data_IF_365355629662
#
_entry.id   IF_365355629662
#
_cell.length_a   1.000
_cell.length_b   1.000
_cell.length_c   1.000
_cell.angle_alpha   90.00
_cell.angle_beta   90.00
_cell.angle_gamma   90.00
#
_symmetry.space_group_name_H-M   'P 1'
#
loop_
_entity.id
_entity.type
_entity.pdbx_description
1 polymer ?
#
# COMPACT_ATOMS: atom_id res chain seq x y z
N UNK A 1 -26.11 -7.37 -23.56
CA UNK A 1 -25.35 -6.77 -22.61
C UNK A 1 -24.00 -7.40 -22.39
N UNK A 2 -22.89 -6.40 -22.91
CA UNK A 2 -21.62 -7.26 -23.35
C UNK A 2 -21.10 -7.39 -22.06
N UNK A 3 -20.59 -9.01 -22.04
CA UNK A 3 -19.46 -9.68 -20.95
C UNK A 3 -18.17 -8.80 -21.30
N UNK A 4 -18.06 -7.50 -20.72
CA UNK A 4 -16.45 -7.21 -20.66
C UNK A 4 -15.74 -8.07 -19.81
N UNK A 5 -14.82 -8.99 -20.83
CA UNK A 5 -13.77 -9.60 -20.38
C UNK A 5 -13.26 -8.73 -19.46
N UNK A 6 -13.42 -9.08 -17.85
CA UNK A 6 -11.83 -8.47 -17.32
C UNK A 6 -10.25 -8.66 -17.41
N UNK A 7 -9.12 -7.95 -17.21
CA UNK A 7 -8.31 -8.06 -17.94
C UNK A 7 -7.80 -8.91 -16.94
N UNK A 8 -7.27 -9.94 -17.74
CA UNK A 8 -7.01 -11.22 -16.90
C UNK A 8 -5.83 -11.09 -16.51
N UNK A 9 -5.88 -10.87 -15.08
CA UNK A 9 -3.95 -10.64 -14.29
C UNK A 9 -3.61 -11.82 -13.75
N UNK A 10 -2.08 -11.94 -14.21
CA UNK A 10 -1.40 -12.25 -14.21
C UNK A 10 -0.80 -12.97 -13.19
N UNK A 11 -0.25 -14.24 -12.71
CA UNK A 11 0.33 -14.65 -11.53
C UNK A 11 0.96 -13.87 -10.57
N UNK A 12 2.21 -12.86 -11.67
CA UNK A 12 3.22 -12.18 -10.54
C UNK A 12 2.30 -11.13 -9.54
N UNK A 13 0.93 -10.61 -10.17
CA UNK A 13 0.28 -9.41 -9.68
C UNK A 13 -0.20 -10.12 -8.83
N UNK A 14 -1.11 -11.01 -8.68
CA UNK A 14 -1.72 -12.25 -7.95
C UNK A 14 -0.91 -12.38 -6.35
N UNK A 15 0.63 -12.67 -6.72
CA UNK A 15 1.76 -12.70 -5.63
C UNK A 15 1.79 -11.30 -5.11
N UNK A 16 2.10 -10.15 -5.84
CA UNK A 16 2.02 -8.73 -5.41
C UNK A 16 0.94 -8.27 -4.98
N UNK A 17 -0.30 -8.72 -5.00
CA UNK A 17 -1.68 -8.54 -4.46
C UNK A 17 -1.59 -9.24 -3.26
N UNK A 18 -1.48 -10.36 -2.89
CA UNK A 18 -1.22 -11.36 -1.85
C UNK A 18 0.00 -10.78 -0.53
N UNK A 19 0.80 -10.02 -1.27
CA UNK A 19 1.74 -9.47 -0.40
C UNK A 19 1.57 -8.00 -0.07
N UNK A 20 0.80 -7.08 -1.12
CA UNK A 20 0.30 -6.21 -0.26
C UNK A 20 -1.25 -6.20 0.66
N UNK A 21 -1.87 -7.36 0.15
CA UNK A 21 -2.28 -8.06 1.40
C UNK A 21 -1.93 -8.40 2.84
N UNK A 22 -0.63 -9.22 2.70
CA UNK A 22 0.46 -9.74 3.94
C UNK A 22 0.71 -7.95 4.91
N UNK A 23 1.02 -7.15 3.80
CA UNK A 23 1.55 -6.17 4.61
C UNK A 23 0.29 -5.26 5.43
N UNK A 24 -0.90 -5.86 4.44
CA UNK A 24 -2.08 -4.42 5.25
C UNK A 24 -2.57 -5.74 6.67
N UNK A 25 -2.54 -6.82 6.86
CA UNK A 25 -2.59 -7.22 8.37
C UNK A 25 -2.06 -6.98 9.28
N UNK A 26 -0.71 -7.07 8.54
CA UNK A 26 0.71 -6.45 10.06
C UNK A 26 0.69 -5.27 10.25
N UNK A 27 0.14 -4.49 9.47
CA UNK A 27 -0.17 -3.00 9.98
C UNK A 27 -1.72 -2.41 10.20
N UNK A 28 -2.43 -3.03 10.32
CA UNK A 28 -4.01 -3.32 11.01
C UNK A 28 -3.44 -3.81 12.89
N UNK A 29 -2.07 -4.79 12.23
CA UNK A 29 -1.96 -5.37 13.65
C UNK A 29 -1.70 -4.53 14.83
N UNK A 30 -0.13 -3.47 14.04
CA UNK A 30 0.03 -2.43 14.52
C UNK A 30 -1.19 -1.16 15.31
N UNK A 31 -2.06 -0.88 14.64
CA UNK A 31 -2.79 0.05 14.97
C UNK A 31 -3.85 -0.78 15.75
N UNK A 32 -3.91 -1.77 15.95
CA UNK A 32 -4.84 -2.84 17.14
C UNK A 32 -4.21 -2.68 18.75
N UNK A 33 -2.49 -2.92 17.87
CA UNK A 33 -1.81 -3.18 19.29
C UNK A 33 -1.68 -1.92 20.16
N UNK A 34 -1.46 -0.36 19.11
CA UNK A 34 -1.50 0.32 19.62
C UNK A 34 -2.73 1.15 20.20
N UNK A 35 -3.77 0.94 20.03
CA UNK A 35 -4.96 1.03 20.41
C UNK A 35 -5.78 0.46 21.68
N UNK A 36 -4.97 -0.80 21.92
CA UNK A 36 -5.29 -1.63 23.23
C UNK A 36 -3.96 -1.29 24.34
N UNK A 37 -3.01 -1.08 23.80
CA UNK A 37 -2.00 -0.26 24.87
C UNK A 37 -2.30 0.91 25.40
N UNK A 38 -3.06 2.11 24.36
CA UNK A 38 -4.21 2.98 24.98
C UNK A 38 -4.64 2.42 25.83
N UNK A 39 -5.57 1.78 25.90
CA UNK A 39 -6.95 1.18 26.70
C UNK A 39 -6.51 0.66 27.49
N UNK A 40 -5.75 -0.22 27.57
CA UNK A 40 -5.41 -1.40 28.90
C UNK A 40 -3.79 -1.32 29.14
N UNK A 41 -3.13 -0.56 28.90
CA UNK A 41 -1.73 -0.33 28.98
C UNK A 41 -1.34 0.93 29.85
N UNK A 42 -0.11 1.41 30.04
CA UNK A 42 0.56 2.68 30.56
C UNK A 42 1.07 3.39 29.73
N UNK A 43 1.13 4.49 29.88
CA UNK A 43 2.42 5.12 28.81
C UNK A 43 3.59 4.54 28.69
N UNK A 44 4.42 3.70 29.60
CA UNK A 44 5.33 3.01 29.42
C UNK A 44 5.45 1.65 27.95
N UNK A 45 4.48 1.41 28.55
CA UNK A 45 4.05 -0.06 27.38
C UNK A 45 3.86 0.33 25.95
N UNK A 46 2.76 1.89 25.79
CA UNK A 46 2.62 2.66 24.76
C UNK A 46 3.81 2.69 24.06
N UNK A 47 5.46 3.48 24.53
CA UNK A 47 6.35 4.07 24.01
C UNK A 47 6.90 2.91 24.01
N UNK A 48 7.16 1.38 24.59
CA UNK A 48 7.64 0.46 24.29
C UNK A 48 7.66 -0.48 22.85
N UNK A 49 6.33 0.48 22.49
CA UNK A 49 5.90 -0.17 20.96
C UNK A 49 6.85 0.50 19.60
N UNK A 50 8.07 2.13 20.31
CA UNK A 50 8.38 2.72 19.27
C UNK A 50 10.20 2.93 19.76
N UNK A 51 10.10 2.33 20.27
CA UNK A 51 11.46 2.74 21.01
C UNK A 51 12.34 1.02 21.12
N UNK A 52 13.81 1.32 22.11
CA UNK A 52 14.33 -0.48 22.22
C UNK A 52 15.60 0.06 21.58
N UNK A 53 15.86 0.94 20.46
CA UNK A 53 16.55 0.72 19.62
C UNK A 53 18.19 1.38 19.95
N UNK A 54 19.01 1.41 19.29
CA UNK A 54 20.67 1.74 19.64
C UNK A 54 20.45 3.27 20.15
N UNK A 55 19.53 4.15 20.03
CA UNK A 55 20.04 5.52 19.73
C UNK A 55 18.64 6.17 20.56
N UNK A 56 17.64 4.79 21.39
CA UNK A 56 16.52 5.26 21.97
C UNK A 56 16.44 3.99 23.16
N UNK A 57 16.94 3.17 23.87
CA UNK A 57 17.13 2.25 24.35
C UNK A 57 16.23 2.26 25.88
N UNK A 58 15.24 1.47 26.07
CA UNK A 58 14.19 1.36 27.22
C UNK A 58 15.09 1.94 28.34
N UNK A 59 15.90 1.65 28.98
CA UNK A 59 16.68 1.74 29.99
C UNK A 59 17.32 2.93 30.01
N UNK A 60 17.19 3.85 28.90
CA UNK A 60 17.75 5.01 29.17
C UNK A 60 16.79 6.31 28.72
N UNK A 61 15.55 5.46 27.83
CA UNK A 61 14.86 6.79 28.13
C UNK A 61 13.88 6.96 29.05
N UNK A 62 13.36 8.23 29.64
CA UNK A 62 12.59 9.06 30.18
C UNK A 62 11.13 8.84 30.45
N UNK A 63 10.72 8.15 30.62
CA UNK A 63 9.06 8.24 30.46
C UNK A 63 8.58 9.63 31.34
N UNK A 64 7.13 10.52 30.64
CA UNK A 64 6.69 10.83 31.23
C UNK A 64 6.34 10.74 32.59
N UNK A 65 6.22 11.61 34.12
CA UNK A 65 6.12 11.34 35.52
C UNK A 65 4.96 11.77 35.53
N UNK A 66 4.75 13.33 35.38
CA UNK A 66 3.89 14.42 35.06
C UNK A 66 2.53 14.22 33.97
N UNK A 67 0.89 13.96 34.48
CA UNK A 67 -0.01 13.24 34.23
C UNK A 67 -0.63 14.17 32.51
N UNK A 68 0.17 15.23 32.51
CA UNK A 68 -0.30 16.36 31.67
C UNK A 68 0.35 15.28 30.50
N UNK A 69 1.69 15.48 30.45
CA UNK A 69 3.06 15.14 29.43
C UNK A 69 2.78 13.65 28.75
N UNK A 70 2.42 13.07 29.95
CA UNK A 70 1.47 11.49 29.80
C UNK A 70 0.29 11.48 28.96
N UNK A 71 -0.45 12.11 29.13
CA UNK A 71 -1.47 12.27 28.40
C UNK A 71 -1.13 12.75 27.21
N UNK A 72 -0.58 14.04 26.62
CA UNK A 72 -0.07 13.96 25.57
C UNK A 72 0.33 13.46 24.53
N UNK A 73 1.09 12.61 25.08
CA UNK A 73 1.99 11.44 24.29
C UNK A 73 1.31 10.40 24.05
N UNK A 74 0.71 9.81 25.15
CA UNK A 74 -0.66 8.95 24.71
C UNK A 74 -1.12 9.27 23.58
N UNK A 75 -1.97 10.08 23.55
CA UNK A 75 -2.63 10.30 22.15
C UNK A 75 -1.87 10.71 20.86
N UNK A 76 -0.34 11.10 20.84
CA UNK A 76 0.62 10.85 20.12
C UNK A 76 0.99 9.46 19.64
N UNK A 77 1.03 8.90 20.86
CA UNK A 77 1.65 7.54 19.96
C UNK A 77 0.18 6.55 19.27
N UNK A 78 -0.95 7.00 20.09
CA UNK A 78 -2.47 6.33 19.60
C UNK A 78 -2.89 6.79 18.07
N UNK A 79 -2.60 8.28 18.25
CA UNK A 79 -2.92 8.76 16.49
C UNK A 79 -1.53 7.94 15.55
N UNK A 80 -0.48 7.71 16.04
CA UNK A 80 0.66 7.14 14.48
C UNK A 80 0.23 5.66 14.74
N UNK A 81 -0.32 4.88 15.67
CA UNK A 81 -0.65 3.70 15.28
C UNK A 81 -1.58 3.66 14.82
N UNK A 82 -2.83 4.73 14.53
CA UNK A 82 -3.71 4.39 14.15
C UNK A 82 -3.41 4.83 13.10
N UNK A 83 -2.96 5.77 12.64
CA UNK A 83 -2.21 6.15 11.00
C UNK A 83 -1.75 4.68 10.69
N UNK A 84 -0.91 4.17 10.84
CA UNK A 84 -0.26 2.83 10.54
C UNK A 84 -1.11 2.09 10.25
N UNK A 85 -2.32 1.58 10.96
CA UNK A 85 -3.60 0.49 11.09
C UNK A 85 -4.55 1.31 9.66
N UNK A 86 -4.71 2.49 9.24
CA UNK A 86 -5.48 3.14 8.17
C UNK A 86 -4.48 2.90 7.42
N UNK A 87 -3.04 3.27 6.90
CA UNK A 87 -2.36 2.64 5.63
C UNK A 87 -2.61 1.40 5.63
N UNK A 88 -2.85 -0.11 6.19
CA UNK A 88 -3.35 -1.00 6.60
C UNK A 88 -4.20 -1.01 5.69
N UNK A 89 -5.47 -0.66 6.13
CA UNK A 89 -6.94 -0.27 5.13
C UNK A 89 -7.15 -0.54 4.09
N UNK A 90 -5.67 0.39 3.83
CA UNK A 90 -5.96 0.85 2.43
C UNK A 90 -5.13 -0.02 1.44
N UNK A 91 -4.27 -0.48 2.23
CA UNK A 91 -3.03 -1.81 1.59
C UNK A 91 -4.18 -2.63 1.20
N UNK A 92 -5.33 -3.23 2.22
CA UNK A 92 -6.29 -4.13 1.96
C UNK A 92 -7.45 -3.40 0.13
N UNK A 93 -7.62 -2.26 0.25
CA UNK A 93 -8.29 -2.02 -1.30
C UNK A 93 -6.97 -1.84 -2.16
N UNK A 94 -6.21 -1.42 -1.97
CA UNK A 94 -4.60 -1.79 -3.14
C UNK A 94 -4.57 -3.31 -3.34
N UNK A 95 -4.49 -4.19 -2.57
CA UNK A 95 -4.64 -5.57 -3.26
C UNK A 95 -6.11 -5.70 -3.61
N UNK A 96 -6.90 -6.05 -3.33
CA UNK A 96 -8.44 -5.78 -3.77
C UNK A 96 -8.03 -5.22 -5.66
N UNK A 97 -7.87 -4.01 -5.73
CA UNK A 97 -7.74 -3.13 -6.96
C UNK A 97 -6.65 -4.28 -7.80
N UNK A 98 -5.79 -4.50 -7.40
CA UNK A 98 -5.01 -5.10 -8.05
C UNK A 98 -4.95 -6.70 -8.55
N UNK A 99 -6.02 -7.24 -7.77
CA UNK A 99 -6.42 -8.65 -7.88
C UNK A 99 -7.61 -8.71 -8.46
N UNK A 100 -8.51 -8.12 -8.47
CA UNK A 100 -9.52 -8.32 -8.85
C UNK A 100 -10.13 -7.35 -10.02
N UNK A 101 -9.34 -6.11 -10.09
CA UNK A 101 -9.83 -5.00 -11.20
C UNK A 101 -8.14 -5.14 -11.99
N UNK A 102 -7.39 -5.49 -12.17
CA UNK A 102 -6.12 -5.22 -13.08
C UNK A 102 -5.86 -3.81 -12.91
N UNK A 103 -5.44 -3.10 -11.46
CA UNK A 103 -6.06 -1.62 -11.93
C UNK A 103 -4.48 -0.94 -10.87
N UNK A 104 -3.90 -0.34 -12.27
CA UNK A 104 -2.77 0.50 -12.26
C UNK A 104 -3.01 1.53 -11.19
N UNK A 105 -4.42 2.36 -11.35
CA UNK A 105 -4.36 3.21 -10.02
C UNK A 105 -4.28 2.47 -9.26
N UNK A 106 -4.60 1.34 -8.18
CA UNK A 106 -4.65 0.60 -7.35
C UNK A 106 -3.30 0.12 -7.14
N UNK A 107 -2.30 0.12 -7.82
CA UNK A 107 -0.93 -0.61 -8.04
C UNK A 107 -0.49 0.81 -7.43
N UNK A 108 -0.45 1.96 -8.65
CA UNK A 108 0.02 3.38 -8.40
C UNK A 108 0.08 3.78 -7.04
N UNK A 109 -0.91 3.79 -6.16
CA UNK A 109 -1.64 4.46 -4.88
C UNK A 109 -0.56 3.62 -4.04
N UNK A 110 -0.40 2.07 -4.17
CA UNK A 110 0.56 0.85 -3.15
C UNK A 110 1.92 1.70 -3.23
N UNK A 111 2.22 2.02 -4.30
CA UNK A 111 3.45 2.65 -4.89
C UNK A 111 4.18 3.97 -3.95
N UNK A 112 3.01 4.97 -4.32
CA UNK A 112 3.27 6.35 -3.69
C UNK A 112 2.70 6.53 -2.45
N UNK A 113 1.95 6.06 -1.99
CA UNK A 113 1.10 6.65 -0.68
C UNK A 113 1.65 5.35 0.65
N UNK A 114 1.46 4.36 0.39
CA UNK A 114 1.93 3.16 0.81
C UNK A 114 3.50 3.50 0.91
N UNK A 115 4.35 3.36 0.08
CA UNK A 115 5.27 4.22 0.35
C UNK A 115 6.51 5.25 0.65
N UNK A 116 5.57 6.48 0.90
CA UNK A 116 5.72 7.24 1.89
C UNK A 116 5.34 6.99 3.23
N UNK A 117 4.61 6.25 3.36
CA UNK A 117 4.57 5.87 5.21
C UNK A 117 5.34 4.99 5.04
N UNK A 118 6.20 3.74 4.71
CA UNK A 118 7.10 3.13 5.10
C UNK A 118 8.22 3.66 5.17
N UNK A 119 8.83 4.29 4.12
CA UNK A 119 9.91 5.19 3.95
C UNK A 119 10.20 6.04 4.89
N UNK A 120 9.40 6.82 5.62
CA UNK A 120 8.80 7.89 6.68
C UNK A 120 8.93 6.96 7.76
N UNK A 121 8.65 5.88 7.67
CA UNK A 121 9.01 5.34 8.70
C UNK A 121 10.22 4.69 9.50
N UNK A 122 10.65 3.94 8.08
CA UNK A 122 12.27 3.64 7.66
C UNK A 122 13.08 4.67 8.13
N UNK A 123 12.81 5.75 7.76
CA UNK A 123 14.13 6.96 7.79
C UNK A 123 13.48 7.68 9.31
N UNK A 124 12.59 7.47 9.73
CA UNK A 124 12.36 8.30 11.11
C UNK A 124 13.05 7.43 12.12
N UNK A 125 12.50 6.05 11.89
CA UNK A 125 12.57 5.34 13.53
C UNK A 125 13.34 4.07 13.26
N UNK A 126 13.45 3.44 12.12
CA UNK A 126 14.64 2.72 11.78
C UNK A 126 16.05 2.95 11.68
N UNK A 127 16.06 3.80 10.81
CA UNK A 127 17.62 3.87 10.71
C UNK A 127 18.33 4.59 11.40
N UNK A 128 17.16 5.94 11.86
CA UNK A 128 17.54 6.50 12.86
C UNK A 128 18.16 5.74 14.25
N UNK A 129 18.05 4.27 14.46
CA UNK A 129 18.02 3.81 15.66
C UNK A 129 17.13 3.90 16.55
N UNK A 130 16.24 4.59 16.72
CA UNK A 130 14.96 5.01 17.57
C UNK A 130 13.95 3.47 18.18
N UNK A 131 13.84 2.80 16.98
CA UNK A 131 13.20 1.34 17.28
C UNK A 131 13.87 0.20 17.14
N UNK A 132 13.49 -0.66 17.97
CA UNK A 132 14.37 -1.75 17.97
C UNK A 132 14.05 -2.89 15.70
N UNK A 133 14.98 -2.54 15.49
CA UNK A 133 15.57 -3.06 13.97
C UNK A 133 15.41 -4.65 14.04
N UNK A 134 14.13 -5.21 14.64
CA UNK A 134 13.77 -6.98 14.45
C UNK A 134 12.55 -7.06 13.11
N UNK A 135 12.78 -8.38 13.22
CA UNK A 135 11.96 -8.95 11.99
C UNK A 135 10.55 -8.14 11.87
N UNK A 136 9.79 -8.29 13.36
CA UNK A 136 8.74 -7.55 13.14
C UNK A 136 9.05 -6.21 12.64
N UNK A 137 9.59 -5.36 13.00
CA UNK A 137 10.14 -3.57 12.14
C UNK A 137 9.80 -3.85 11.24
N UNK A 138 11.09 -4.83 10.33
CA UNK A 138 11.50 -4.29 9.20
C UNK A 138 10.50 -4.96 8.41
N UNK A 139 10.07 -6.21 8.69
CA UNK A 139 9.09 -6.86 7.97
C UNK A 139 7.89 -6.32 6.32
N UNK A 140 7.36 -5.21 7.47
CA UNK A 140 6.49 -4.40 6.26
C UNK A 140 7.25 -3.87 5.28
N UNK A 141 7.94 -3.04 5.51
CA UNK A 141 9.44 -2.29 4.61
C UNK A 141 9.75 -3.63 3.56
N UNK A 142 9.95 -4.72 3.81
CA UNK A 142 10.55 -5.36 2.97
C UNK A 142 9.50 -6.41 2.33
N UNK A 143 8.10 -6.46 2.77
CA UNK A 143 7.27 -7.19 1.95
C UNK A 143 6.46 -6.15 1.12
N UNK A 144 6.52 -4.94 1.31
CA UNK A 144 6.03 -3.93 0.33
C UNK A 144 6.94 -3.24 -0.90
N UNK A 145 8.24 -3.67 -0.75
CA UNK A 145 9.17 -3.45 -1.67
C UNK A 145 9.58 -4.59 -2.54
N UNK A 146 8.88 -6.15 -2.10
CA UNK A 146 8.69 -7.08 -2.83
C UNK A 146 7.30 -7.44 -3.37
N UNK A 147 6.37 -6.68 -2.55
CA UNK A 147 5.15 -6.30 -3.51
C UNK A 147 5.11 -5.32 -5.10
N UNK A 148 5.43 -4.31 -4.67
CA UNK A 148 6.57 -3.03 -5.66
C UNK A 148 6.54 -3.53 -7.05
N UNK A 149 7.87 -4.71 -6.42
CA UNK A 149 9.08 -5.20 -7.79
C UNK A 149 7.97 -5.91 -8.89
N UNK A 150 7.15 -7.02 -7.88
CA UNK A 150 6.55 -8.44 -9.07
C UNK A 150 5.65 -7.78 -9.21
N UNK A 151 4.73 -6.97 -8.61
CA UNK A 151 3.46 -6.82 -9.53
C UNK A 151 3.18 -6.42 -11.34
N UNK A 152 4.12 -5.68 -11.43
CA UNK A 152 3.88 -4.67 -12.92
C UNK A 152 3.97 -5.92 -13.74
N UNK A 153 4.85 -6.99 -13.47
CA UNK A 153 5.09 -8.14 -14.61
C UNK A 153 3.98 -8.78 -14.35
N UNK A 154 2.75 -8.60 -14.17
CA UNK A 154 1.42 -9.50 -14.23
C UNK A 154 0.23 -8.43 -14.57
N UNK A 155 0.87 -7.33 -14.66
CA UNK A 155 -0.67 -6.33 -15.20
C UNK A 155 -0.70 -6.04 -16.53
N UNK A 156 -1.80 -6.04 -17.04
CA UNK A 156 -1.47 -5.85 -18.22
C UNK A 156 -1.55 -4.64 -18.60
N UNK A 157 -0.83 -3.99 -19.99
CA UNK A 157 -0.41 -3.07 -20.55
C UNK A 157 -0.95 -2.14 -20.11
N UNK A 158 0.13 -0.95 -19.51
CA UNK A 158 -0.93 0.52 -19.22
C UNK A 158 -1.59 1.01 -20.38
N UNK A 159 -0.66 0.77 -22.11
CA UNK A 159 -1.82 1.29 -23.07
C UNK A 159 -2.23 0.44 -23.78
N UNK A 160 -3.29 0.44 -24.08
CA UNK A 160 -4.18 -0.11 -24.95
C UNK A 160 -3.92 0.33 -26.25
N UNK A 161 -3.33 -0.67 -27.54
CA UNK A 161 -3.09 0.27 -28.18
C UNK A 161 -4.50 0.29 -29.14
N UNK A 162 -5.70 1.17 -29.34
CA UNK A 162 -6.37 1.41 -30.32
C UNK A 162 -6.12 0.04 -31.74
N UNK A 163 -7.33 -0.39 -32.02
CA UNK A 163 -7.22 -1.08 -33.02
C UNK A 163 -6.56 -0.36 -33.80
N UNK A 164 -5.75 -0.86 -34.86
CA UNK A 164 -5.47 -0.10 -35.85
C UNK A 164 -6.38 0.04 -37.11
N UNK A 165 -7.33 0.89 -37.78
CA UNK A 165 -8.14 0.79 -38.79
C UNK A 165 -7.74 0.06 -39.42
N UNK A 166 -8.80 -1.50 -39.64
CA UNK A 166 -8.22 -2.49 -40.32
C UNK A 166 -8.43 -1.80 -42.47
N UNK A 167 -7.38 -1.81 -43.10
CA UNK A 167 -7.53 -0.75 -44.53
C UNK A 167 -8.25 -1.34 -44.72
N UNK A 168 -9.28 -2.82 -44.94
CA UNK A 168 -10.60 -3.39 -45.80
C UNK A 168 -11.64 -2.48 -45.20
N UNK A 169 -11.59 -1.42 -44.00
CA UNK A 169 -12.79 -0.70 -43.66
C UNK A 169 -13.07 0.94 -44.98
N UNK A 170 -12.00 1.30 -45.06
CA UNK A 170 -12.01 1.78 -46.80
C UNK A 170 -12.30 1.99 -47.61
N UNK A 171 -11.87 0.68 -47.88
CA UNK A 171 -12.58 -0.10 -49.42
C UNK A 171 -13.72 -0.03 -49.93
N UNK A 172 -14.42 -0.58 -49.08
CA UNK A 172 -16.22 -0.67 -48.70
C UNK A 172 -16.84 0.96 -49.05
N UNK A 173 -15.87 1.65 -48.37
CA UNK A 173 -16.88 3.45 -48.53
C UNK A 173 -16.22 4.30 -49.73
N UNK A 174 -15.35 3.72 -50.43
CA UNK A 174 -14.67 3.97 -51.76
C UNK A 174 -15.58 3.78 -52.94
N UNK A 175 -16.19 1.95 -52.66
CA UNK A 175 -17.18 1.88 -53.91
C UNK A 175 -18.61 2.14 -53.67
N UNK A 176 -18.87 2.79 -52.59
CA UNK A 176 -20.21 3.24 -52.31
C UNK A 176 -20.64 4.29 -52.88
N UNK A 177 -19.22 5.25 -52.90
CA UNK A 177 -19.22 6.47 -53.07
C UNK A 177 -18.81 6.84 -54.86
N UNK A 178 -18.88 5.63 -55.29
CA UNK A 178 -18.40 5.30 -56.78
C UNK A 178 -20.09 4.82 -57.97
N UNK A 179 -20.79 4.56 -56.77
CA UNK A 179 -21.80 3.62 -57.47
C UNK A 179 -23.25 5.00 -58.15
N UNK A 180 -23.43 5.86 -57.06
CA UNK A 180 -24.52 7.13 -57.43
C UNK A 180 -24.66 8.08 -58.44
N UNK A 181 -23.29 7.83 -59.43
CA UNK A 181 -22.86 9.14 -60.18
C UNK A 181 -23.48 9.11 -61.85
N UNK A 182 -24.57 8.12 -61.85
CA UNK A 182 -25.35 8.21 -63.85
C UNK A 182 -26.79 8.41 -63.77
N UNK A 183 -26.74 9.27 -63.63
CA UNK A 183 -28.01 9.24 -64.51
C UNK A 183 -27.99 10.59 -65.96
#
# INVERSE_FOLDING_TARGET
>A
MALTVSPLVRTPAKIGAGLFLLWSVLHIYVGVAGAVEYFTGDITSQWTLLIGGTNAPVSGFQFPTDALTANAQSHLLLNFCLDVGGYGVLGVIVAWMIWARASWTGYLIGVVVIGIADLTFLFALVTSGIIVANVPTVAGPIIWFLAVAITPFGMPPLRRDLPKAQPDDMEINEISRAGTGSQ
#
